data_IF_970322348945
#
_entry.id   IF_970322348945
#
_cell.length_a   1.000
_cell.length_b   1.000
_cell.length_c   1.000
_cell.angle_alpha   90.00
_cell.angle_beta   90.00
_cell.angle_gamma   90.00
#
_symmetry.space_group_name_H-M   'P 1'
#
loop_
_entity.id
_entity.type
_entity.pdbx_description
1 polymer ?
#
# COMPACT_ATOMS: atom_id res chain seq x y z
N UNK A 1 17.81 -1.44 -45.97
CA UNK A 1 16.21 -2.41 -46.14
C UNK A 1 16.62 -2.73 -47.85
N UNK A 2 17.24 -1.98 -49.08
CA UNK A 2 17.95 -2.61 -50.01
C UNK A 2 18.61 -3.75 -49.88
N UNK A 3 19.60 -3.62 -48.84
CA UNK A 3 20.66 -4.66 -48.48
C UNK A 3 19.88 -5.78 -48.48
N UNK A 4 19.14 -5.23 -47.35
CA UNK A 4 18.46 -6.58 -46.55
C UNK A 4 17.55 -7.31 -47.47
N UNK A 5 16.92 -6.78 -48.23
CA UNK A 5 16.10 -6.70 -49.23
C UNK A 5 16.87 -7.97 -50.35
N UNK A 6 17.74 -8.07 -50.52
CA UNK A 6 18.79 -8.85 -51.70
C UNK A 6 19.99 -9.59 -50.87
N UNK A 7 19.80 -10.08 -49.08
CA UNK A 7 20.42 -10.90 -48.21
C UNK A 7 19.83 -11.90 -48.33
N UNK A 8 20.33 -13.27 -48.57
CA UNK A 8 19.33 -14.19 -48.34
C UNK A 8 19.11 -14.44 -46.95
N UNK A 9 18.06 -14.84 -46.70
CA UNK A 9 17.37 -15.53 -45.25
C UNK A 9 18.78 -16.39 -44.54
N UNK A 10 18.59 -16.53 -43.24
CA UNK A 10 19.20 -17.24 -42.55
C UNK A 10 19.33 -18.49 -42.94
N UNK A 11 17.72 -18.94 -42.79
CA UNK A 11 17.91 -20.44 -43.34
C UNK A 11 18.37 -21.00 -44.66
N UNK A 12 18.11 -20.00 -45.57
CA UNK A 12 18.82 -20.39 -46.95
C UNK A 12 20.37 -20.53 -46.97
N UNK A 13 21.13 -19.54 -46.39
CA UNK A 13 22.26 -19.37 -46.34
C UNK A 13 23.00 -20.88 -45.28
N UNK A 14 22.27 -20.98 -44.60
CA UNK A 14 22.73 -22.31 -43.93
C UNK A 14 22.04 -23.72 -44.48
N UNK A 15 21.05 -23.40 -44.94
CA UNK A 15 20.48 -24.83 -45.98
C UNK A 15 22.09 -24.76 -47.17
N UNK A 16 22.32 -23.32 -47.82
CA UNK A 16 23.00 -23.70 -49.00
C UNK A 16 24.75 -23.93 -48.12
N UNK A 17 25.04 -23.31 -47.07
CA UNK A 17 26.54 -24.15 -46.71
C UNK A 17 26.42 -25.33 -45.82
N UNK A 18 25.43 -26.09 -45.68
CA UNK A 18 25.24 -27.75 -45.54
C UNK A 18 25.22 -28.22 -46.89
N UNK A 19 24.57 -28.08 -47.76
CA UNK A 19 24.72 -28.82 -49.39
C UNK A 19 25.97 -28.50 -49.94
N UNK A 20 26.84 -27.50 -49.67
CA UNK A 20 27.96 -27.33 -50.31
C UNK A 20 28.96 -27.97 -49.54
N UNK A 21 28.51 -28.46 -48.17
CA UNK A 21 29.51 -29.26 -47.24
C UNK A 21 29.07 -30.91 -47.96
N UNK A 22 28.11 -31.31 -48.40
CA UNK A 22 27.71 -32.28 -49.21
C UNK A 22 26.58 -33.16 -47.20
N UNK A 23 26.38 -32.54 -46.72
CA UNK A 23 26.19 -32.56 -45.45
C UNK A 23 24.27 -33.02 -45.08
N UNK A 24 23.68 -32.17 -46.41
CA UNK A 24 22.41 -32.37 -46.07
C UNK A 24 21.75 -32.19 -47.64
N UNK A 25 20.79 -33.37 -48.20
CA UNK A 25 20.32 -33.12 -49.42
C UNK A 25 19.18 -32.11 -49.64
N UNK A 26 19.37 -31.44 -50.56
CA UNK A 26 18.09 -30.44 -50.86
C UNK A 26 16.85 -30.83 -51.23
N UNK A 27 16.51 -32.10 -51.34
CA UNK A 27 14.95 -32.63 -50.93
C UNK A 27 14.96 -32.96 -49.31
N UNK A 28 15.64 -32.95 -48.41
CA UNK A 28 14.71 -33.52 -47.19
C UNK A 28 14.81 -31.83 -46.91
N UNK A 29 15.47 -30.82 -47.13
CA UNK A 29 15.16 -29.48 -46.65
C UNK A 29 13.77 -28.84 -47.12
N UNK A 30 13.15 -29.59 -48.69
CA UNK A 30 12.10 -29.25 -48.94
C UNK A 30 10.87 -29.68 -47.94
N UNK A 31 11.26 -30.84 -47.81
CA UNK A 31 10.51 -32.04 -46.99
C UNK A 31 9.85 -31.47 -45.78
N UNK A 32 11.56 -31.22 -45.06
CA UNK A 32 11.25 -30.55 -43.72
C UNK A 32 10.06 -29.14 -43.98
N UNK A 33 10.41 -28.52 -44.81
CA UNK A 33 9.18 -27.08 -44.99
C UNK A 33 8.15 -27.63 -45.15
N UNK A 34 7.50 -28.60 -46.18
CA UNK A 34 6.55 -29.16 -46.18
C UNK A 34 6.01 -29.92 -44.83
N UNK A 35 6.58 -30.14 -44.29
CA UNK A 35 6.32 -31.40 -42.65
C UNK A 35 6.00 -30.36 -42.13
N UNK A 36 6.64 -29.33 -42.15
CA UNK A 36 6.26 -28.31 -40.90
C UNK A 36 5.03 -27.46 -40.82
N UNK A 37 5.17 -26.78 -42.45
CA UNK A 37 3.60 -26.38 -42.84
C UNK A 37 2.42 -27.43 -42.39
N UNK A 38 2.44 -28.61 -43.17
CA UNK A 38 1.36 -29.13 -42.60
C UNK A 38 0.88 -29.58 -41.28
N UNK A 39 2.12 -29.74 -40.30
CA UNK A 39 2.33 -29.74 -38.89
C UNK A 39 1.27 -28.60 -38.71
N UNK A 40 1.42 -27.57 -38.91
CA UNK A 40 0.54 -26.51 -38.57
C UNK A 40 -0.30 -26.08 -38.76
N UNK A 41 -0.71 -26.77 -39.92
CA UNK A 41 -2.06 -26.99 -40.50
C UNK A 41 -2.84 -27.85 -39.79
N UNK A 42 -2.64 -28.71 -39.40
CA UNK A 42 -3.15 -30.04 -38.43
C UNK A 42 -3.23 -29.17 -37.39
N UNK A 43 -2.69 -28.70 -36.64
CA UNK A 43 -2.47 -28.15 -35.39
C UNK A 43 -3.35 -27.12 -35.20
N UNK A 44 -3.85 -26.30 -36.03
CA UNK A 44 -4.87 -25.49 -36.40
C UNK A 44 -6.22 -26.23 -36.66
N UNK A 45 -5.96 -27.13 -37.41
CA UNK A 45 -7.63 -27.97 -37.91
C UNK A 45 -7.62 -28.59 -36.24
N UNK A 46 -6.91 -28.98 -35.68
CA UNK A 46 -7.30 -30.18 -34.79
C UNK A 46 -7.94 -28.84 -33.18
N UNK A 47 -7.22 -27.66 -33.39
CA UNK A 47 -7.73 -26.28 -32.25
C UNK A 47 -9.38 -26.16 -32.75
N UNK A 48 -9.32 -26.10 -33.92
CA UNK A 48 -10.62 -25.57 -34.61
C UNK A 48 -11.49 -26.82 -34.24
N UNK A 49 -11.14 -28.37 -34.46
CA UNK A 49 -12.12 -29.11 -34.30
C UNK A 49 -12.71 -29.36 -32.47
N UNK A 50 -11.27 -29.66 -32.41
CA UNK A 50 -11.53 -29.72 -30.30
C UNK A 50 -10.44 -29.38 -29.78
N UNK A 51 -10.89 -28.14 -29.20
CA UNK A 51 -9.87 -27.09 -28.17
C UNK A 51 -9.49 -28.19 -27.34
N UNK A 52 -8.12 -27.69 -27.18
CA UNK A 52 -7.38 -29.13 -26.14
C UNK A 52 -7.96 -28.34 -24.48
N UNK A 53 -8.33 -29.40 -23.60
CA UNK A 53 -8.02 -28.53 -22.47
C UNK A 53 -6.99 -27.89 -21.78
N UNK A 54 -7.28 -27.04 -21.44
CA UNK A 54 -6.06 -25.92 -20.66
C UNK A 54 -5.68 -26.54 -19.10
N UNK A 55 -4.26 -26.95 -19.32
CA UNK A 55 -4.10 -27.28 -17.59
C UNK A 55 -3.21 -26.41 -17.40
N UNK A 56 -4.15 -25.37 -15.84
CA UNK A 56 -3.05 -24.42 -15.75
C UNK A 56 -1.71 -24.78 -14.88
N UNK A 57 -0.79 -23.88 -14.68
CA UNK A 57 -0.14 -23.91 -14.07
C UNK A 57 -0.09 -23.76 -12.65
N UNK A 58 1.50 -24.62 -12.16
CA UNK A 58 0.92 -24.18 -10.35
C UNK A 58 0.78 -22.60 -9.75
N UNK A 59 1.43 -22.18 -10.51
CA UNK A 59 0.65 -20.70 -9.86
C UNK A 59 -0.51 -20.04 -10.14
N UNK A 60 -1.07 -20.68 -11.71
CA UNK A 60 -2.86 -20.08 -11.65
C UNK A 60 -3.29 -21.29 -10.77
N UNK A 61 -2.81 -22.52 -10.58
CA UNK A 61 -3.59 -23.15 -9.88
C UNK A 61 -3.92 -22.17 -8.14
N UNK A 62 -3.34 -21.77 -7.19
CA UNK A 62 -2.69 -21.23 -6.31
C UNK A 62 -3.92 -19.90 -6.66
N UNK A 63 -4.16 -18.78 -7.61
CA UNK A 63 -5.14 -18.18 -8.08
C UNK A 63 -6.62 -18.68 -8.01
N UNK A 64 -6.47 -19.73 -8.66
CA UNK A 64 -7.79 -20.35 -9.06
C UNK A 64 -8.85 -20.47 -8.31
N UNK A 65 -8.03 -20.24 -6.94
CA UNK A 65 -8.96 -20.40 -5.22
C UNK A 65 -9.40 -19.04 -5.14
N UNK A 66 -9.07 -17.76 -5.87
CA UNK A 66 -9.13 -16.90 -5.36
C UNK A 66 -11.20 -16.23 -6.53
N UNK A 67 -11.41 -14.99 -5.92
CA UNK A 67 -12.57 -14.89 -7.20
C UNK A 67 -12.06 -13.25 -7.71
N UNK A 68 -12.82 -12.68 -8.18
CA UNK A 68 -12.72 -11.49 -8.91
C UNK A 68 -13.35 -10.65 -7.67
N UNK A 69 -12.72 -9.14 -7.56
CA UNK A 69 -13.52 -8.23 -6.56
C UNK A 69 -15.06 -7.95 -7.32
N UNK A 70 -16.20 -7.73 -6.33
CA UNK A 70 -17.45 -7.09 -6.71
C UNK A 70 -17.47 -5.79 -6.17
N UNK A 71 -18.17 -4.54 -6.59
CA UNK A 71 -18.57 -3.41 -5.84
C UNK A 71 -19.23 -3.73 -4.39
N UNK A 72 -19.63 -4.86 -4.10
CA UNK A 72 -20.49 -5.22 -2.86
C UNK A 72 -19.38 -5.41 -1.79
N UNK A 73 -17.91 -6.17 -2.48
CA UNK A 73 -17.04 -6.24 -1.44
C UNK A 73 -16.41 -4.84 -0.62
N UNK A 74 -16.74 -3.74 -1.21
CA UNK A 74 -15.62 -2.82 -0.54
C UNK A 74 -17.22 -2.03 0.01
N UNK A 75 -18.18 -2.21 0.49
CA UNK A 75 -19.19 -1.86 1.56
C UNK A 75 -19.14 -2.03 2.81
N UNK A 76 -18.23 -3.26 2.98
CA UNK A 76 -17.76 -3.59 4.17
C UNK A 76 -16.70 -4.45 4.47
N UNK A 77 -15.79 -3.82 5.24
CA UNK A 77 -14.25 -4.03 5.17
C UNK A 77 -14.44 -6.04 5.82
N UNK A 78 -13.85 -6.89 5.51
CA UNK A 78 -13.76 -8.18 6.05
C UNK A 78 -13.32 -8.34 7.82
N UNK A 79 -13.59 -9.52 8.08
CA UNK A 79 -13.34 -9.44 9.51
C UNK A 79 -11.41 -9.98 9.80
N UNK A 80 -10.76 -9.03 10.32
CA UNK A 80 -9.11 -8.69 10.87
C UNK A 80 -9.10 -8.80 12.28
N UNK A 81 -9.98 -9.21 12.56
CA UNK A 81 -9.64 -8.84 14.38
C UNK A 81 -8.38 -10.43 15.25
N UNK A 82 -7.49 -10.08 15.79
CA UNK A 82 -6.98 -11.61 16.04
C UNK A 82 -7.36 -12.20 17.48
N UNK A 83 -7.55 -13.05 17.82
CA UNK A 83 -7.32 -13.39 19.55
C UNK A 83 -6.04 -12.61 20.38
N UNK A 84 -6.33 -12.81 21.65
CA UNK A 84 -5.34 -12.03 22.92
C UNK A 84 -4.40 -12.93 22.79
N UNK A 85 -4.10 -14.48 22.32
CA UNK A 85 -2.92 -15.27 22.72
C UNK A 85 -1.92 -14.91 21.56
N UNK A 86 -2.25 -14.36 20.65
CA UNK A 86 -1.69 -14.14 19.36
C UNK A 86 -1.13 -12.40 19.65
N UNK A 87 -1.89 -11.83 20.09
CA UNK A 87 -1.40 -10.71 20.40
C UNK A 87 -0.23 -10.67 21.71
N UNK A 88 -0.16 -11.29 22.93
CA UNK A 88 0.60 -12.10 23.32
C UNK A 88 1.80 -12.76 23.28
N UNK A 89 1.92 -13.59 22.30
CA UNK A 89 3.04 -14.37 21.92
C UNK A 89 3.87 -13.50 20.99
N UNK A 90 3.25 -12.02 20.24
CA UNK A 90 3.86 -11.23 19.44
C UNK A 90 4.50 -10.85 20.10
N UNK A 91 3.69 -10.00 21.28
CA UNK A 91 4.46 -8.81 22.19
C UNK A 91 5.48 -9.66 22.64
N UNK A 92 5.17 -10.36 23.21
CA UNK A 92 6.96 -11.54 24.01
C UNK A 92 7.76 -11.59 23.05
N UNK A 93 7.37 -11.62 21.77
CA UNK A 93 8.68 -11.92 20.82
C UNK A 93 9.28 -10.75 20.22
N UNK A 94 8.34 -9.38 20.17
CA UNK A 94 9.31 -8.04 19.87
C UNK A 94 9.62 -6.98 20.99
N UNK A 95 9.41 -7.92 22.25
CA UNK A 95 9.64 -6.85 23.59
C UNK A 95 11.29 -8.10 24.02
N UNK A 96 11.30 -9.02 23.42
CA UNK A 96 12.46 -9.75 24.18
C UNK A 96 13.82 -10.14 22.34
N UNK A 97 14.98 -9.87 23.40
CA UNK A 97 15.95 -10.57 22.59
C UNK A 97 16.68 -11.50 23.01
N UNK A 98 17.82 -12.87 22.37
CA UNK A 98 17.81 -13.85 22.05
C UNK A 98 18.88 -13.89 23.80
N UNK A 99 19.35 -14.95 24.38
CA UNK A 99 20.22 -15.15 25.57
C UNK A 99 21.57 -14.53 25.18
N UNK A 100 22.23 -13.59 25.32
CA UNK A 100 23.71 -13.42 24.95
C UNK A 100 23.46 -12.27 23.98
N UNK A 101 22.20 -11.88 23.41
CA UNK A 101 22.28 -10.67 22.38
C UNK A 101 22.77 -9.52 23.26
N UNK A 102 23.27 -8.42 22.75
CA UNK A 102 23.74 -6.83 23.66
C UNK A 102 22.88 -6.15 22.33
N UNK A 103 21.81 -5.31 22.92
CA UNK A 103 21.38 -4.23 22.41
C UNK A 103 22.28 -2.97 22.36
N UNK A 104 21.92 -2.03 21.50
CA UNK A 104 22.06 -0.92 21.40
C UNK A 104 21.80 -0.12 22.53
N UNK A 105 21.62 0.71 22.79
CA UNK A 105 21.53 1.75 23.80
C UNK A 105 19.96 2.24 23.68
N UNK A 106 19.44 3.18 22.42
CA UNK A 106 18.48 2.99 21.52
C UNK A 106 17.58 2.18 21.51
N UNK A 107 18.16 0.79 21.18
CA UNK A 107 17.41 -0.81 20.98
C UNK A 107 16.61 -1.07 22.63
N UNK A 108 17.58 -1.27 23.45
CA UNK A 108 17.24 -1.44 24.51
C UNK A 108 15.93 -0.40 25.39
N UNK A 109 16.11 1.01 24.93
CA UNK A 109 14.78 1.80 25.54
C UNK A 109 13.49 1.75 24.58
N UNK A 110 13.64 1.31 23.57
CA UNK A 110 12.52 0.88 22.63
C UNK A 110 12.25 -1.08 23.05
N UNK A 111 13.13 -1.26 23.63
CA UNK A 111 12.16 -2.37 24.02
C UNK A 111 11.43 -2.36 25.13
N UNK A 112 11.64 -1.34 25.62
CA UNK A 112 11.04 -1.13 27.45
C UNK A 112 10.30 0.26 27.12
N UNK A 113 9.84 0.69 26.33
CA UNK A 113 9.03 0.88 25.62
C UNK A 113 7.85 0.26 25.22
N UNK A 114 8.45 -0.89 24.55
CA UNK A 114 7.05 -2.07 24.10
C UNK A 114 6.40 -2.52 25.63
N UNK A 115 7.39 -2.85 25.95
CA UNK A 115 6.71 -3.49 27.16
C UNK A 115 6.11 -2.67 27.84
N UNK A 116 6.28 -1.84 28.08
CA UNK A 116 5.10 -0.54 28.49
C UNK A 116 4.38 -0.34 28.11
N UNK A 117 3.91 -0.45 26.54
CA UNK A 117 2.72 -0.29 26.27
C UNK A 117 2.02 -1.00 26.41
N UNK A 118 2.56 -2.78 26.28
CA UNK A 118 1.60 -3.95 26.71
C UNK A 118 1.27 -4.37 27.92
N UNK A 119 2.23 -3.99 28.90
CA UNK A 119 1.84 -4.47 30.01
C UNK A 119 1.27 -3.53 31.24
N UNK A 120 1.25 -2.16 30.76
CA UNK A 120 1.02 -1.05 31.75
C UNK A 120 -0.47 0.07 30.97
N UNK A 121 0.17 0.37 29.86
CA UNK A 121 -0.61 1.40 29.50
C UNK A 121 -1.98 0.65 28.48
N UNK A 122 -1.66 -0.30 28.15
CA UNK A 122 -2.57 -1.15 26.58
C UNK A 122 -2.78 -0.43 25.52
N UNK A 123 -1.72 0.95 25.32
CA UNK A 123 -2.16 1.10 24.44
C UNK A 123 -0.19 0.97 23.20
N UNK A 124 -0.78 1.10 22.00
CA UNK A 124 0.14 0.78 20.51
C UNK A 124 0.37 2.10 20.09
N UNK A 125 1.69 2.38 19.36
CA UNK A 125 1.92 2.99 18.50
C UNK A 125 2.20 2.41 17.59
N UNK A 126 2.22 3.35 16.12
CA UNK A 126 2.43 2.77 14.76
C UNK A 126 2.72 1.73 14.27
N UNK A 127 4.54 2.28 14.71
CA UNK A 127 5.31 0.33 14.49
C UNK A 127 5.14 -0.98 15.31
N UNK A 128 4.20 -0.76 16.41
CA UNK A 128 3.99 -1.52 17.21
C UNK A 128 2.52 -2.50 16.35
N UNK A 129 1.57 -1.40 16.37
CA UNK A 129 0.51 -2.01 15.27
C UNK A 129 1.25 -2.55 14.14
N UNK A 130 1.91 -2.13 13.12
CA UNK A 130 2.39 -2.75 12.18
C UNK A 130 3.48 -4.68 12.21
N UNK A 131 4.07 -4.55 13.43
CA UNK A 131 4.67 -5.57 13.77
C UNK A 131 3.78 -6.50 14.18
N UNK A 132 2.71 -6.09 14.83
CA UNK A 132 1.59 -6.90 14.99
C UNK A 132 0.67 -7.64 13.64
N UNK A 133 0.86 -6.83 13.53
CA UNK A 133 -0.28 -7.59 11.67
C UNK A 133 1.07 -8.41 11.41
N UNK A 134 2.01 -7.79 10.78
CA UNK A 134 2.72 -9.28 10.25
C UNK A 134 3.41 -10.12 11.46
N UNK A 135 3.16 -9.94 12.47
CA UNK A 135 3.18 -11.34 13.39
C UNK A 135 2.24 -11.95 12.86
N UNK A 136 0.71 -11.39 12.91
CA UNK A 136 -0.12 -12.48 13.00
C UNK A 136 -0.46 -13.19 12.17
N UNK A 137 -0.21 -12.31 10.65
CA UNK A 137 -0.45 -13.18 9.51
C UNK A 137 1.07 -14.03 9.19
N UNK A 138 2.22 -14.26 9.96
CA UNK A 138 3.03 -15.27 10.26
C UNK A 138 2.59 -16.25 11.44
N UNK A 139 1.44 -15.94 12.07
CA UNK A 139 0.82 -17.15 12.84
C UNK A 139 0.26 -17.97 12.45
N UNK A 140 -0.29 -16.88 11.58
CA UNK A 140 -1.25 -17.77 10.68
C UNK A 140 -0.78 -18.47 9.27
N UNK A 141 0.45 -18.44 9.11
CA UNK A 141 1.11 -19.33 8.05
C UNK A 141 1.19 -18.68 6.93
N UNK A 142 1.04 -17.16 7.12
CA UNK A 142 0.98 -16.51 5.29
C UNK A 142 2.41 -16.45 5.80
N UNK A 143 2.28 -15.46 4.11
CA UNK A 143 4.09 -15.26 3.64
C UNK A 143 4.05 -13.11 3.83
N UNK A 144 4.96 -13.10 5.19
CA UNK A 144 5.09 -11.45 4.86
C UNK A 144 6.82 -11.04 4.34
N UNK A 145 6.68 -9.96 3.33
CA UNK A 145 7.52 -9.96 2.62
C UNK A 145 8.07 -8.60 2.62
N UNK A 146 8.90 -7.55 2.88
CA UNK A 146 8.89 -6.43 2.86
C UNK A 146 9.78 -5.98 1.84
N UNK A 147 9.98 -4.82 1.15
CA UNK A 147 11.62 -4.37 0.39
C UNK A 147 11.83 -3.15 0.78
N UNK A 148 12.69 -2.11 0.27
CA UNK A 148 12.57 -0.53 0.28
C UNK A 148 13.79 -0.49 0.82
N UNK A 149 14.25 0.63 0.85
CA UNK A 149 15.53 1.50 0.88
C UNK A 149 15.37 1.96 2.88
N UNK A 150 16.62 1.05 3.59
CA UNK A 150 16.52 1.14 5.31
C UNK A 150 15.36 0.51 5.76
N UNK A 151 14.45 -0.38 5.12
CA UNK A 151 12.93 -1.00 5.64
C UNK A 151 13.31 -1.50 7.28
N UNK A 152 14.30 -2.44 7.64
CA UNK A 152 14.51 -3.43 8.37
C UNK A 152 14.65 -2.23 9.52
N UNK A 153 15.28 -0.99 9.90
CA UNK A 153 15.39 -0.07 10.83
C UNK A 153 14.08 1.01 10.92
N UNK A 154 13.97 1.28 9.25
CA UNK A 154 12.63 2.10 8.63
C UNK A 154 13.63 3.26 8.98
N UNK A 155 13.26 4.23 7.76
CA UNK A 155 13.55 5.69 7.72
C UNK A 155 14.03 6.40 8.59
N UNK A 156 12.30 6.59 9.34
CA UNK A 156 12.75 7.20 10.68
C UNK A 156 13.05 6.46 11.75
N UNK A 157 13.88 5.72 11.76
CA UNK A 157 13.91 4.61 12.66
C UNK A 157 13.16 4.09 13.64
N UNK A 158 12.11 4.34 13.03
CA UNK A 158 10.75 3.28 14.18
C UNK A 158 10.02 1.94 14.28
N UNK A 159 10.54 1.33 12.90
CA UNK A 159 10.59 -0.23 12.83
C UNK A 159 11.00 -0.61 13.71
N UNK A 160 12.70 -1.14 13.84
CA UNK A 160 13.29 -2.13 14.15
C UNK A 160 13.20 -3.34 14.19
N UNK A 161 12.69 -3.96 12.78
CA UNK A 161 12.11 -5.46 12.35
C UNK A 161 13.24 -6.27 12.74
N UNK A 162 14.21 -5.82 12.31
CA UNK A 162 15.64 -6.32 12.31
C UNK A 162 16.84 -5.84 13.47
N UNK A 163 17.06 -6.28 14.49
CA UNK A 163 18.02 -5.95 15.35
C UNK A 163 19.48 -6.35 14.83
N UNK A 164 20.60 -5.33 15.29
CA UNK A 164 21.79 -5.80 15.12
C UNK A 164 22.37 -5.69 16.55
N UNK A 165 22.70 -6.59 17.01
CA UNK A 165 23.73 -7.11 17.79
C UNK A 165 25.27 -5.81 18.23
N UNK A 166 25.54 -5.36 19.00
CA UNK A 166 26.29 -4.18 19.33
C UNK A 166 27.82 -4.76 19.04
N UNK A 167 28.29 -5.90 19.38
CA UNK A 167 29.29 -6.24 19.38
C UNK A 167 29.88 -7.25 18.18
N UNK A 168 28.98 -8.01 17.59
CA UNK A 168 28.95 -9.32 16.83
C UNK A 168 28.12 -8.92 15.44
N UNK A 169 27.38 -7.54 15.91
CA UNK A 169 26.72 -7.43 14.35
C UNK A 169 25.58 -8.03 13.65
N UNK A 170 25.19 -9.42 14.26
CA UNK A 170 24.74 -10.72 14.00
C UNK A 170 23.22 -10.00 14.24
N UNK A 171 22.15 -10.02 13.37
CA UNK A 171 21.07 -10.22 12.92
C UNK A 171 19.98 -11.20 13.81
N UNK A 172 19.42 -10.13 14.19
CA UNK A 172 18.05 -10.60 15.18
C UNK A 172 16.32 -10.17 14.86
N UNK A 173 15.82 -10.94 14.02
CA UNK A 173 14.37 -11.18 13.90
C UNK A 173 13.20 -11.48 14.24
N UNK A 174 12.92 -10.79 15.25
CA UNK A 174 12.12 -11.28 16.30
C UNK A 174 11.06 -11.92 15.88
N UNK A 175 10.30 -11.30 14.70
CA UNK A 175 9.26 -12.12 14.09
C UNK A 175 9.42 -13.35 13.63
N UNK A 176 10.85 -13.85 13.44
CA UNK A 176 10.95 -15.32 13.32
C UNK A 176 10.46 -16.38 13.88
N UNK A 177 10.62 -15.97 15.48
CA UNK A 177 10.07 -16.95 16.69
C UNK A 177 8.53 -17.53 16.27
N UNK A 178 7.59 -16.64 16.12
CA UNK A 178 6.23 -16.38 16.05
C UNK A 178 5.06 -17.29 14.97
N UNK A 179 6.41 -17.24 13.88
CA UNK A 179 5.82 -18.00 12.97
C UNK A 179 5.19 -19.36 12.65
N UNK A 180 4.10 -19.67 12.14
CA UNK A 180 3.91 -20.95 11.81
C UNK A 180 4.58 -21.53 10.74
N UNK A 181 4.78 -22.75 10.70
CA UNK A 181 5.32 -23.68 9.71
C UNK A 181 7.37 -22.53 9.37
N UNK A 182 7.52 -23.26 7.62
CA UNK A 182 8.74 -22.37 7.25
C UNK A 182 8.65 -20.94 6.77
N UNK A 183 7.75 -20.39 6.87
CA UNK A 183 7.42 -19.39 6.46
C UNK A 183 8.05 -18.19 7.18
N UNK A 184 9.55 -18.13 7.06
CA UNK A 184 10.22 -16.87 7.79
C UNK A 184 9.63 -15.40 7.82
N UNK A 185 10.02 -14.69 7.72
CA UNK A 185 9.75 -13.21 7.56
C UNK A 185 11.25 -12.45 7.08
N UNK A 186 10.13 -11.95 6.15
CA UNK A 186 11.15 -11.34 4.40
C UNK A 186 11.45 -10.03 4.50
N UNK A 187 12.11 -9.38 5.38
CA UNK A 187 12.45 -8.44 5.20
C UNK A 187 13.90 -7.81 4.71
N UNK A 188 14.17 -6.80 3.82
CA UNK A 188 15.35 -6.36 2.57
C UNK A 188 15.29 -5.01 2.83
N UNK A 189 16.82 -4.69 3.02
CA UNK A 189 17.37 -3.02 2.58
C UNK A 189 17.57 -3.45 1.22
N UNK A 190 16.36 -3.01 0.39
CA UNK A 190 17.01 -2.65 -1.03
C UNK A 190 18.28 -2.03 -1.67
N UNK A 191 18.52 -2.08 -2.67
CA UNK A 191 19.42 -1.75 -3.24
C UNK A 191 18.61 0.05 -3.55
N UNK A 192 19.28 1.34 -3.66
CA UNK A 192 18.91 2.45 -4.06
C UNK A 192 18.50 2.24 -5.70
N UNK A 193 17.19 2.05 -5.77
CA UNK A 193 17.01 1.89 -7.21
C UNK A 193 15.00 1.73 -6.43
N UNK A 194 14.41 2.76 -7.36
CA UNK A 194 12.76 2.55 -7.63
C UNK A 194 12.70 1.73 -8.06
N UNK A 195 12.71 2.09 -9.74
CA UNK A 195 12.53 1.14 -10.52
C UNK A 195 12.35 -0.64 -10.71
N UNK A 196 13.79 -0.90 -10.86
CA UNK A 196 13.86 -1.76 -10.66
C UNK A 196 13.05 -2.79 -9.48
N UNK A 197 13.06 -2.33 -7.95
CA UNK A 197 12.81 -2.97 -6.69
C UNK A 197 11.25 -2.97 -6.83
N UNK A 198 11.09 -2.04 -7.18
CA UNK A 198 9.25 -1.89 -7.12
C UNK A 198 8.78 -2.97 -8.26
N UNK A 199 9.30 -3.45 -9.48
CA UNK A 199 9.12 -4.03 -10.57
C UNK A 199 8.90 -5.75 -10.20
N UNK A 200 10.15 -6.03 -9.21
CA UNK A 200 10.68 -7.08 -8.40
C UNK A 200 9.58 -7.41 -7.24
N UNK A 201 9.23 -6.94 -6.57
CA UNK A 201 8.00 -6.82 -5.48
C UNK A 201 6.64 -6.75 -6.53
N UNK A 202 6.45 -6.93 -7.59
CA UNK A 202 5.21 -6.61 -7.98
C UNK A 202 5.04 -8.20 -8.62
N UNK A 203 6.06 -9.01 -9.52
CA UNK A 203 6.22 -10.23 -9.90
C UNK A 203 6.15 -10.93 -8.66
N UNK A 204 7.11 -10.96 -7.42
CA UNK A 204 6.52 -11.42 -6.16
C UNK A 204 5.44 -11.60 -5.58
N UNK A 205 4.75 -10.73 -5.57
CA UNK A 205 3.40 -9.99 -5.13
C UNK A 205 2.24 -11.60 -5.93
N UNK A 206 2.65 -10.89 -7.57
CA UNK A 206 2.39 -11.91 -8.45
C UNK A 206 1.81 -13.22 -8.12
N UNK A 207 3.53 -13.55 -7.51
CA UNK A 207 3.54 -15.37 -7.48
C UNK A 207 3.03 -16.27 -6.92
N UNK A 208 2.30 -15.74 -5.38
CA UNK A 208 1.44 -16.44 -4.36
C UNK A 208 0.53 -15.02 -4.03
N UNK A 209 -0.50 -15.76 -3.79
CA UNK A 209 -2.34 -14.79 -3.61
C UNK A 209 -1.90 -14.73 -2.15
N UNK A 210 -0.69 -15.70 -1.30
CA UNK A 210 -0.63 -15.34 -0.07
C UNK A 210 0.27 -15.03 0.65
N UNK A 211 1.18 -14.03 0.30
CA UNK A 211 2.13 -13.12 0.50
C UNK A 211 1.57 -11.94 0.53
N UNK A 212 1.44 -11.44 1.82
CA UNK A 212 1.24 -9.81 1.58
C UNK A 212 2.94 -9.30 1.93
N UNK A 213 2.85 -8.73 0.31
CA UNK A 213 4.38 -8.68 -0.13
C UNK A 213 4.13 -7.09 -0.03
N UNK A 214 5.38 -6.09 0.45
CA UNK A 214 5.44 -4.53 0.71
C UNK A 214 6.28 -4.58 0.17
N UNK A 215 6.43 -3.06 -0.71
CA UNK A 215 6.93 -2.15 -1.02
C UNK A 215 7.30 -0.65 -0.49
N UNK A 216 8.59 -0.41 -0.04
CA UNK A 216 8.62 1.37 0.90
C UNK A 216 9.30 2.00 0.21
N UNK A 217 9.05 3.32 -0.22
CA UNK A 217 10.19 4.20 -0.49
C UNK A 217 10.34 4.38 0.77
N UNK A 218 11.53 5.03 0.86
CA UNK A 218 12.29 6.42 1.54
C UNK A 218 11.59 7.39 2.09
N UNK A 219 10.91 7.99 1.05
CA UNK A 219 9.95 9.13 1.06
C UNK A 219 8.95 8.87 -0.04
N UNK A 220 7.51 9.38 -0.12
CA UNK A 220 6.90 8.81 -1.13
C UNK A 220 7.26 9.94 -2.07
N UNK A 221 7.42 10.58 -2.00
CA UNK A 221 7.67 11.80 -3.46
C UNK A 221 9.41 11.10 -4.51
N UNK A 222 9.58 10.27 -4.20
CA UNK A 222 10.62 9.48 -4.94
C UNK A 222 10.01 8.28 -5.60
N UNK A 223 8.94 8.00 -5.58
CA UNK A 223 7.91 6.76 -5.87
C UNK A 223 7.98 7.17 -7.74
N UNK A 224 7.69 8.47 -8.21
CA UNK A 224 7.95 8.89 -9.62
C UNK A 224 9.10 8.14 -10.33
N UNK A 225 10.35 7.21 -9.73
CA UNK A 225 11.08 6.94 -10.23
C UNK A 225 11.15 5.50 -10.67
N UNK A 226 9.59 4.90 -10.34
CA UNK A 226 9.07 3.81 -10.63
C UNK A 226 7.76 4.34 -11.53
N UNK A 227 7.23 5.19 -11.83
CA UNK A 227 6.17 5.63 -12.45
C UNK A 227 5.70 4.13 -13.84
N UNK A 228 6.65 4.05 -14.47
CA UNK A 228 6.39 3.07 -15.49
C UNK A 228 5.44 1.81 -14.64
N UNK A 229 6.23 1.58 -14.01
CA UNK A 229 5.60 0.51 -13.00
C UNK A 229 4.02 0.65 -12.87
N UNK A 230 3.67 1.99 -11.71
CA UNK A 230 3.12 2.32 -11.23
C UNK A 230 1.79 2.23 -12.72
N UNK A 231 2.23 2.70 -13.55
CA UNK A 231 0.92 2.96 -14.90
C UNK A 231 0.94 1.55 -15.20
N UNK A 232 1.99 0.73 -15.93
CA UNK A 232 1.71 0.01 -16.72
C UNK A 232 1.50 -1.32 -16.19
N UNK A 233 1.30 -1.57 -14.62
CA UNK A 233 1.34 -2.77 -13.92
C UNK A 233 0.43 -2.69 -13.08
N UNK A 234 1.08 -1.92 -11.70
CA UNK A 234 0.24 -1.70 -10.46
C UNK A 234 -1.34 -1.35 -10.68
N UNK A 235 -1.35 -0.38 -11.56
CA UNK A 235 -2.58 0.43 -12.31
C UNK A 235 -3.64 -0.38 -13.12
N UNK A 236 -3.05 -1.24 -13.65
CA UNK A 236 -3.32 -1.78 -14.82
C UNK A 236 -3.45 -3.03 -15.43
N UNK A 237 -2.96 -3.69 -14.35
CA UNK A 237 -2.50 -5.38 -15.01
C UNK A 237 -3.89 -6.46 -15.00
N UNK A 238 -4.59 -5.61 -13.65
CA UNK A 238 -6.16 -6.63 -14.21
C UNK A 238 -6.79 -6.19 -15.05
N UNK A 239 -7.36 -5.00 -15.52
CA UNK A 239 -8.21 -4.76 -16.29
C UNK A 239 -7.04 -5.27 -17.76
N UNK A 240 -6.27 -5.23 -18.22
CA UNK A 240 -5.03 -5.73 -19.48
C UNK A 240 -4.95 -7.38 -19.02
N UNK A 241 -4.35 -7.85 -18.41
CA UNK A 241 -3.88 -9.00 -18.32
C UNK A 241 -4.53 -9.88 -17.61
N UNK A 242 -6.02 -9.60 -16.79
CA UNK A 242 -6.58 -10.66 -15.83
C UNK A 242 -6.30 -10.92 -14.64
N UNK A 243 -4.87 -10.07 -14.25
CA UNK A 243 -3.73 -10.74 -13.47
C UNK A 243 -4.19 -9.69 -11.89
N UNK A 244 -4.52 -10.50 -10.72
CA UNK A 244 -4.49 -9.68 -9.56
C UNK A 244 -2.98 -9.91 -9.10
N UNK A 245 -3.40 -8.67 -7.82
CA UNK A 245 -1.76 -8.28 -7.54
C UNK A 245 -2.05 -7.74 -6.20
N UNK A 246 -1.18 -7.78 -5.32
CA UNK A 246 -1.26 -7.64 -3.66
C UNK A 246 -0.34 -6.66 -2.98
N UNK A 247 0.71 -5.93 -3.98
CA UNK A 247 1.58 -5.43 -3.43
C UNK A 247 0.86 -3.74 -3.01
N UNK A 248 1.53 -3.98 -1.62
CA UNK A 248 1.21 -2.86 -0.85
C UNK A 248 2.12 -1.98 -0.81
N UNK A 249 2.28 -0.40 -1.83
CA UNK A 249 3.24 0.34 -1.76
C UNK A 249 2.80 1.52 -0.57
N UNK A 250 3.89 1.57 0.55
CA UNK A 250 3.89 2.72 1.93
C UNK A 250 4.43 3.71 1.21
N UNK A 251 4.24 4.82 0.84
CA UNK A 251 4.77 6.24 1.05
C UNK A 251 4.55 6.96 1.64
N UNK A 252 5.83 7.01 2.83
CA UNK A 252 5.72 8.38 3.88
C UNK A 252 5.52 9.65 3.05
N UNK A 253 4.61 10.33 3.38
CA UNK A 253 3.49 11.53 3.18
C UNK A 253 3.19 12.34 3.82
N UNK A 254 3.41 13.64 4.21
CA UNK A 254 3.10 14.73 4.66
C UNK A 254 3.49 16.23 4.99
N UNK A 255 3.11 17.36 5.01
CA UNK A 255 3.63 18.75 5.04
C UNK A 255 4.14 19.23 6.27
N UNK A 256 5.52 18.97 6.29
CA UNK A 256 6.05 19.07 7.60
C UNK A 256 7.08 19.82 7.26
N UNK A 257 7.08 20.74 6.52
CA UNK A 257 8.37 22.10 6.69
C UNK A 257 9.71 21.12 5.80
N UNK A 258 9.62 20.00 5.37
CA UNK A 258 11.14 19.41 4.90
C UNK A 258 11.41 19.52 3.28
N UNK A 259 10.52 20.87 2.67
CA UNK A 259 10.42 20.88 1.38
C UNK A 259 9.89 19.93 0.49
N UNK A 260 10.16 20.30 -0.63
CA UNK A 260 9.19 19.81 -2.26
C UNK A 260 9.56 18.46 -2.51
N UNK A 261 10.75 17.68 -1.81
CA UNK A 261 11.02 16.23 -2.13
C UNK A 261 10.90 15.52 -0.68
N UNK A 262 10.50 15.92 0.01
CA UNK A 262 10.18 15.22 1.77
C UNK A 262 8.97 15.39 1.87
N UNK A 263 7.89 15.72 1.03
CA UNK A 263 6.25 16.52 1.73
C UNK A 263 5.55 15.49 0.56
N UNK A 264 5.29 14.84 -0.30
CA UNK A 264 4.18 14.58 -1.21
C UNK A 264 4.22 13.44 -2.04
N UNK A 265 3.62 12.35 -1.56
CA UNK A 265 3.81 11.13 -2.57
C UNK A 265 2.95 11.55 -3.49
N UNK A 266 2.29 12.64 -3.68
CA UNK A 266 1.36 13.04 -4.65
C UNK A 266 0.00 11.89 -5.13
N UNK A 267 -0.57 11.92 -3.96
CA UNK A 267 -1.57 11.38 -3.66
C UNK A 267 -2.79 12.01 -4.61
N UNK A 268 -2.59 12.68 -5.42
CA UNK A 268 -3.48 13.14 -6.66
C UNK A 268 -3.15 11.93 -8.08
N UNK A 269 -2.17 11.92 -7.86
CA UNK A 269 -1.74 11.01 -9.38
C UNK A 269 -2.21 9.29 -8.75
N UNK A 270 -2.14 8.95 -7.99
CA UNK A 270 -2.87 7.95 -7.50
C UNK A 270 -4.56 7.63 -7.86
N UNK A 271 -4.96 8.74 -7.59
CA UNK A 271 -6.39 8.87 -7.68
C UNK A 271 -6.73 9.23 -9.20
N UNK A 272 -5.73 9.72 -9.67
CA UNK A 272 -6.24 9.65 -11.30
C UNK A 272 -6.58 8.42 -11.74
N UNK A 273 -5.67 7.60 -11.40
CA UNK A 273 -5.17 6.37 -12.53
C UNK A 273 -6.19 5.42 -11.29
N UNK A 274 -7.15 5.42 -10.89
CA UNK A 274 -8.06 4.57 -9.79
C UNK A 274 -9.24 4.65 -11.00
N UNK A 275 -9.88 3.78 -11.02
CA UNK A 275 -11.08 3.52 -11.94
C UNK A 275 -11.29 2.12 -11.74
N UNK A 276 -12.77 1.47 -11.88
CA UNK A 276 -13.16 -0.22 -11.55
C UNK A 276 -12.65 -0.84 -10.60
N UNK A 277 -12.33 -0.24 -9.81
CA UNK A 277 -11.45 -0.98 -8.34
C UNK A 277 -10.05 -1.57 -8.34
N UNK A 278 -9.20 -0.95 -9.80
CA UNK A 278 -8.22 -1.37 -9.79
C UNK A 278 -7.46 -1.43 -8.51
N UNK A 279 -7.20 -0.65 -7.73
CA UNK A 279 -6.25 -1.09 -6.39
C UNK A 279 -7.21 0.00 -5.51
N UNK A 280 -6.41 0.28 -4.25
CA UNK A 280 -6.94 0.70 -3.00
C UNK A 280 -5.92 1.77 -2.89
N UNK A 281 -6.61 3.10 -2.20
CA UNK A 281 -5.83 4.48 -1.99
C UNK A 281 -6.35 4.93 -0.69
N UNK A 282 -5.14 5.17 0.55
CA UNK A 282 -5.09 4.88 1.95
C UNK A 282 -4.56 6.04 2.61
N UNK A 283 -5.20 6.47 3.58
CA UNK A 283 -4.10 7.54 4.10
C UNK A 283 -4.86 7.88 5.55
N UNK A 284 -4.27 6.86 6.07
CA UNK A 284 -4.40 6.22 8.16
C UNK A 284 -3.99 6.85 8.82
N UNK A 285 -4.59 7.41 10.11
CA UNK A 285 -4.64 8.20 10.95
C UNK A 285 -4.41 7.42 12.54
N UNK A 286 -4.62 6.01 12.41
CA UNK A 286 -4.81 5.34 13.40
C UNK A 286 -3.77 4.16 13.20
N UNK A 287 -3.15 3.68 14.28
CA UNK A 287 -2.23 2.15 14.71
C UNK A 287 -3.12 1.35 14.17
N UNK A 288 -4.07 1.35 15.17
CA UNK A 288 -5.36 -0.03 14.71
C UNK A 288 -5.86 -0.27 13.32
N UNK A 289 -6.30 0.86 13.09
CA UNK A 289 -6.93 0.83 11.86
C UNK A 289 -5.35 0.42 10.74
N UNK A 290 -4.45 1.03 10.78
CA UNK A 290 -3.43 0.24 9.77
C UNK A 290 -3.01 -1.12 9.75
N UNK A 291 -3.02 -1.60 11.04
CA UNK A 291 -2.92 -3.16 11.36
C UNK A 291 -4.53 -4.04 10.54
N UNK A 292 -5.63 -3.39 10.98
CA UNK A 292 -6.75 -4.25 10.38
C UNK A 292 -6.46 -3.80 9.04
N UNK A 293 -5.93 -2.70 8.30
CA UNK A 293 -5.57 -2.81 6.81
C UNK A 293 -4.98 -3.70 5.97
N UNK A 294 -3.58 -4.04 6.75
CA UNK A 294 -2.59 -4.95 6.32
C UNK A 294 -3.28 -6.12 6.39
N UNK A 295 -3.45 -6.57 7.16
CA UNK A 295 -4.86 -7.93 7.34
C UNK A 295 -5.36 -8.23 5.93
N UNK A 296 -6.31 -6.95 5.96
CA UNK A 296 -7.34 -6.62 5.19
C UNK A 296 -6.77 -7.22 3.73
N UNK A 297 -5.65 -6.66 3.04
CA UNK A 297 -5.10 -7.56 2.07
C UNK A 297 -5.23 -8.76 1.69
N UNK A 298 -5.07 -9.50 2.74
CA UNK A 298 -5.05 -11.31 2.62
C UNK A 298 -6.28 -11.67 3.29
N UNK A 299 -7.22 -10.73 3.69
CA UNK A 299 -8.83 -11.73 4.57
C UNK A 299 -9.66 -11.61 3.16
N UNK A 300 -9.50 -10.67 1.97
CA UNK A 300 -10.30 -11.11 1.18
C UNK A 300 -10.04 -12.20 0.16
N UNK A 301 -11.55 -12.29 -0.73
CA UNK A 301 -10.88 -13.70 -1.71
C UNK A 301 -10.45 -13.09 -3.03
N UNK A 302 -9.86 -12.15 -2.87
CA UNK A 302 -9.45 -11.22 -4.16
C UNK A 302 -8.25 -10.70 -3.77
N UNK A 303 -7.42 -10.34 -4.76
CA UNK A 303 -6.19 -9.39 -4.34
C UNK A 303 -5.90 -8.35 -5.03
N UNK A 304 -5.68 -7.13 -4.48
CA UNK A 304 -5.94 -5.61 -5.04
C UNK A 304 -4.25 -4.96 -5.08
N UNK A 305 -4.10 -4.50 -5.55
CA UNK A 305 -2.53 -3.28 -5.11
C UNK A 305 -3.38 -2.35 -4.05
N UNK A 306 -2.60 -1.94 -3.10
CA UNK A 306 -3.04 -1.09 -1.96
C UNK A 306 -1.89 0.16 -1.90
N UNK A 307 -2.44 1.62 -2.42
CA UNK A 307 -1.01 2.88 -2.08
C UNK A 307 -1.32 3.62 -0.64
N UNK A 308 -0.51 3.37 0.16
CA UNK A 308 -0.67 3.84 1.61
C UNK A 308 0.14 5.46 1.56
N UNK A 309 -0.53 6.35 1.99
CA UNK A 309 0.25 7.27 2.43
C UNK A 309 0.58 7.34 3.95
N UNK A 310 2.16 6.55 3.43
CA UNK A 310 2.08 6.29 5.21
C UNK A 310 2.78 7.56 5.82
N UNK A 311 2.94 7.02 7.33
CA UNK A 311 2.82 8.21 7.68
C UNK A 311 4.32 8.94 8.27
N UNK A 312 4.91 10.09 8.39
CA UNK A 312 5.91 10.81 9.50
C UNK A 312 6.24 11.15 10.40
N UNK A 313 5.56 12.19 10.68
CA UNK A 313 5.69 12.65 12.02
C UNK A 313 4.54 11.43 12.95
N UNK A 314 3.27 11.22 12.13
CA UNK A 314 2.34 10.53 13.12
C UNK A 314 2.80 9.16 13.99
N UNK A 315 4.24 8.78 13.27
CA UNK A 315 4.81 7.57 13.76
C UNK A 315 5.34 7.52 15.57
N UNK A 316 5.13 9.01 15.93
CA UNK A 316 5.25 9.24 17.42
C UNK A 316 4.29 10.23 18.00
N UNK A 317 3.25 10.62 17.12
CA UNK A 317 2.42 11.37 17.30
C UNK A 317 1.74 11.12 18.81
N UNK A 318 1.42 11.71 20.04
CA UNK A 318 1.13 11.46 20.82
C UNK A 318 -0.36 10.76 21.20
N UNK A 319 -1.44 11.55 20.07
CA UNK A 319 -3.00 11.28 19.94
C UNK A 319 -2.51 10.51 19.07
N UNK A 320 -1.38 9.44 18.19
CA UNK A 320 -1.50 8.42 17.37
C UNK A 320 -1.33 7.31 18.02
N UNK A 321 -2.29 6.40 18.54
CA UNK A 321 -2.16 5.68 19.64
C UNK A 321 -3.42 5.15 19.29
N UNK A 322 -3.33 3.53 19.56
CA UNK A 322 -4.76 2.83 19.59
C UNK A 322 -4.59 1.82 20.95
N UNK A 323 -5.29 1.71 21.46
CA UNK A 323 -5.82 0.67 22.72
C UNK A 323 -5.66 -0.99 22.10
N UNK A 324 -5.23 -1.96 23.13
CA UNK A 324 -4.94 -2.92 22.32
C UNK A 324 -6.43 -4.30 22.00
N UNK A 325 -7.44 -3.80 22.43
CA UNK A 325 -8.70 -3.89 22.52
C UNK A 325 -9.16 -3.98 21.20
N UNK A 326 -8.97 -2.85 20.40
CA UNK A 326 -9.25 -2.24 18.83
C UNK A 326 -8.84 -3.59 17.91
N UNK A 327 -7.27 -4.13 18.24
CA UNK A 327 -7.37 -5.38 17.63
C UNK A 327 -8.53 -6.38 17.82
N UNK A 328 -8.59 -6.95 18.61
CA UNK A 328 -9.19 -7.84 19.04
C UNK A 328 -10.46 -7.81 18.76
N UNK A 329 -11.53 -6.48 18.98
CA UNK A 329 -12.79 -6.71 18.29
C UNK A 329 -12.83 -5.39 17.66
N UNK A 330 -12.11 -4.88 17.13
CA UNK A 330 -12.40 -3.92 15.59
C UNK A 330 -12.22 -4.43 14.56
N UNK A 331 -12.27 -4.17 13.53
CA UNK A 331 -11.55 -3.94 12.01
C UNK A 331 -11.38 -2.53 11.48
N UNK A 332 -11.10 -2.44 9.64
CA UNK A 332 -10.73 -1.51 9.17
C UNK A 332 -11.82 -0.37 9.20
N UNK A 333 -11.74 1.14 9.51
CA UNK A 333 -13.19 1.82 9.20
C UNK A 333 -12.26 2.87 7.73
N UNK A 334 -13.26 2.62 6.95
CA UNK A 334 -12.48 3.77 5.72
C UNK A 334 -12.77 5.01 5.64
N UNK A 335 -14.02 5.80 7.08
CA UNK A 335 -14.77 6.70 7.35
C UNK A 335 -14.65 6.69 9.09
N UNK A 336 -13.83 7.88 9.62
CA UNK A 336 -14.35 7.53 11.05
C UNK A 336 -14.75 9.19 11.10
N UNK A 337 -15.96 8.77 11.93
CA UNK A 337 -16.82 10.10 12.11
C UNK A 337 -16.16 10.87 13.48
N UNK A 338 -16.85 12.05 13.88
CA UNK A 338 -16.25 12.85 15.00
C UNK A 338 -17.26 12.20 16.06
N UNK A 339 -16.99 12.10 17.00
CA UNK A 339 -17.30 11.02 18.68
C UNK A 339 -17.52 12.40 19.79
N UNK A 340 -16.72 13.49 19.68
CA UNK A 340 -16.42 15.02 20.52
C UNK A 340 -17.78 15.58 20.61
N UNK A 341 -18.70 15.63 19.34
CA UNK A 341 -19.73 16.38 19.12
C UNK A 341 -21.03 15.48 19.01
N UNK A 342 -22.19 16.40 19.40
CA UNK A 342 -23.77 15.93 19.18
C UNK A 342 -23.93 16.59 17.54
N UNK A 343 -24.58 15.52 16.66
CA UNK A 343 -25.20 15.66 15.35
C UNK A 343 -26.15 16.64 15.33
N UNK A 344 -26.96 17.04 16.36
CA UNK A 344 -28.27 18.39 16.21
C UNK A 344 -27.05 19.63 16.44
N UNK A 345 -25.92 19.42 17.07
CA UNK A 345 -25.52 20.70 17.24
C UNK A 345 -24.50 21.36 16.00
N UNK A 346 -24.31 20.12 15.60
CA UNK A 346 -23.25 20.61 14.22
C UNK A 346 -23.85 21.49 12.86
N UNK A 347 -23.20 22.38 12.65
CA UNK A 347 -23.18 23.75 11.28
C UNK A 347 -22.46 23.58 10.11
N UNK A 348 -21.27 22.58 10.79
CA UNK A 348 -20.10 22.46 9.84
C UNK A 348 -19.29 21.41 9.68
N UNK A 349 -19.11 20.31 8.45
CA UNK A 349 -18.42 19.57 9.01
C UNK A 349 -17.03 19.17 8.49
N UNK A 350 -16.02 19.34 8.71
CA UNK A 350 -14.93 19.01 8.55
C UNK A 350 -14.55 17.60 7.82
N UNK A 351 -14.06 17.44 6.42
CA UNK A 351 -13.70 16.15 6.18
C UNK A 351 -12.48 16.55 5.64
N UNK A 352 -10.98 15.73 6.74
CA UNK A 352 -9.99 15.76 5.97
C UNK A 352 -9.55 14.18 6.05
N UNK A 353 -8.09 14.25 5.58
CA UNK A 353 -7.31 12.44 5.30
C UNK A 353 -6.50 12.78 5.85
N UNK A 354 -5.77 11.95 6.43
CA UNK A 354 -4.29 11.83 7.06
C UNK A 354 -3.91 13.00 8.21
N UNK A 355 -2.43 13.14 8.41
CA UNK A 355 -2.21 13.93 9.40
C UNK A 355 -2.78 15.46 10.09
N UNK A 356 -3.21 16.34 8.97
CA UNK A 356 -4.16 16.87 8.88
C UNK A 356 -5.31 17.08 10.33
N UNK A 357 -5.72 15.93 10.21
CA UNK A 357 -6.92 15.70 11.63
C UNK A 357 -6.21 16.28 12.70
N UNK A 358 -5.02 15.97 12.79
CA UNK A 358 -4.50 16.33 13.94
C UNK A 358 -4.23 17.66 14.82
N UNK A 359 -4.16 18.26 13.98
CA UNK A 359 -3.81 19.98 13.25
C UNK A 359 -5.45 20.20 13.88
N UNK A 360 -6.38 19.76 13.30
CA UNK A 360 -8.00 20.46 13.46
C UNK A 360 -8.69 19.96 14.41
N UNK A 361 -8.03 18.76 15.12
CA UNK A 361 -8.66 18.09 16.73
C UNK A 361 -8.25 19.48 17.39
N UNK A 362 -7.07 19.48 17.75
CA UNK A 362 -6.77 20.14 18.13
C UNK A 362 -7.42 21.95 18.67
N UNK A 363 -7.42 22.29 17.56
CA UNK A 363 -7.73 23.48 17.52
C UNK A 363 -9.61 23.50 17.77
N UNK A 364 -10.44 22.18 17.48
CA UNK A 364 -11.74 21.85 17.79
C UNK A 364 -11.69 21.89 18.90
N UNK A 365 -10.88 21.30 19.76
CA UNK A 365 -10.93 21.21 21.45
C UNK A 365 -10.01 22.18 22.20
N UNK A 366 -9.21 22.82 21.64
CA UNK A 366 -8.75 23.93 22.79
C UNK A 366 -9.78 25.48 22.65
N UNK A 367 -10.46 25.32 21.50
CA UNK A 367 -12.09 26.52 21.21
C UNK A 367 -13.17 25.30 21.83
N UNK A 368 -12.73 24.45 22.66
CA UNK A 368 -14.47 23.70 22.80
C UNK A 368 -15.29 23.88 21.58
N UNK A 369 -15.66 24.01 20.43
CA UNK A 369 -16.08 23.70 19.37
C UNK A 369 -16.86 22.72 19.25
N UNK A 370 -18.15 23.03 19.23
CA UNK A 370 -19.37 22.04 19.09
C UNK A 370 -20.62 21.54 17.95
N UNK A 371 -20.48 22.87 17.17
CA UNK A 371 -21.33 23.08 16.17
C UNK A 371 -20.06 22.80 14.81
N UNK A 372 -18.62 22.26 15.26
CA UNK A 372 -17.90 21.59 14.13
C UNK A 372 -17.55 20.54 14.03
N UNK A 373 -17.84 19.81 13.36
CA UNK A 373 -17.48 18.07 13.42
C UNK A 373 -16.07 18.08 12.26
N UNK A 374 -15.35 17.10 13.08
CA UNK A 374 -13.76 16.96 12.71
C UNK A 374 -14.11 15.42 11.87
N UNK A 375 -14.31 15.01 10.79
CA UNK A 375 -14.37 13.78 9.79
C UNK A 375 -13.04 13.33 8.86
N UNK A 376 -12.53 12.01 9.49
CA UNK A 376 -11.54 11.51 8.41
C UNK A 376 -11.82 10.53 7.89
N UNK A 377 -11.09 10.22 6.89
CA UNK A 377 -11.55 9.95 5.30
C UNK A 377 -10.34 8.71 5.18
N UNK A 378 -10.23 7.63 5.68
CA UNK A 378 -8.94 6.59 6.42
C UNK A 378 -8.46 6.11 4.30
N UNK A 379 -10.26 5.67 3.87
CA UNK A 379 -9.72 4.97 2.35
C UNK A 379 -10.26 5.85 1.37
N UNK A 380 -9.84 6.32 0.73
CA UNK A 380 -10.03 7.43 -0.51
C UNK A 380 -10.38 6.69 -1.64
N UNK A 381 -9.90 5.53 -2.04
CA UNK A 381 -10.61 4.56 -3.08
C UNK A 381 -10.17 3.32 -2.94
N UNK A 382 -11.13 2.44 -3.18
CA UNK A 382 -12.75 2.88 -3.74
C UNK A 382 -13.42 4.15 -2.48
N UNK A 383 -14.07 4.81 -3.02
CA UNK A 383 -14.96 5.66 -2.44
C UNK A 383 -15.92 5.38 -1.40
N UNK A 384 -15.43 5.13 0.01
CA UNK A 384 -17.06 4.75 0.98
C UNK A 384 -18.21 5.86 0.85
N UNK A 385 -18.18 5.63 -0.28
CA UNK A 385 -19.96 6.70 -0.69
C UNK A 385 -21.04 5.74 0.15
N UNK A 386 -21.24 4.57 0.60
CA UNK A 386 -22.57 4.81 1.48
C UNK A 386 -21.99 5.29 2.77
N UNK A 387 -20.87 5.44 3.20
CA UNK A 387 -20.41 5.89 4.73
C UNK A 387 -20.90 7.38 4.85
N UNK A 388 -20.54 8.20 3.25
CA UNK A 388 -20.64 9.37 3.00
C UNK A 388 -21.68 9.70 2.91
N UNK A 389 -22.98 9.23 2.47
CA UNK A 389 -24.60 8.88 2.38
C UNK A 389 -25.09 9.21 3.82
N UNK A 390 -24.60 8.18 4.52
CA UNK A 390 -24.74 8.01 5.71
C UNK A 390 -24.77 10.03 6.67
N UNK A 391 -23.32 10.14 6.73
CA UNK A 391 -22.29 11.27 7.26
C UNK A 391 -23.38 12.47 6.62
N UNK A 392 -23.75 12.57 5.44
CA UNK A 392 -24.35 13.55 4.99
C UNK A 392 -25.87 13.88 5.57
N UNK A 393 -26.66 12.53 6.10
CA UNK A 393 -27.62 12.27 6.49
C UNK A 393 -27.74 12.49 7.91
N UNK A 394 -26.60 12.01 8.71
CA UNK A 394 -26.42 12.36 10.17
C UNK A 394 -26.50 14.03 9.94
N UNK A 395 -25.69 14.47 9.01
CA UNK A 395 -25.32 16.32 9.79
C UNK A 395 -26.34 16.96 8.58
N UNK A 396 -27.73 16.86 9.25
CA UNK A 396 -28.51 17.49 8.05
C UNK A 396 -28.53 19.12 8.28
N UNK A 397 -27.97 19.60 7.33
CA UNK A 397 -28.15 21.34 7.00
C UNK A 397 -26.95 22.11 7.63
N UNK A 398 -25.64 21.12 7.98
CA UNK A 398 -24.94 21.39 7.60
C UNK A 398 -23.56 21.65 6.47
N UNK A 399 -22.77 22.52 6.26
CA UNK A 399 -21.82 22.84 5.37
C UNK A 399 -20.64 21.67 5.46
N UNK A 400 -20.28 21.18 4.21
CA UNK A 400 -19.59 20.39 4.53
C UNK A 400 -18.03 20.55 3.63
N UNK A 401 -17.21 21.05 4.28
CA UNK A 401 -15.94 21.29 3.86
C UNK A 401 -14.97 20.61 3.64
N UNK A 402 -13.64 20.37 2.69
CA UNK A 402 -12.76 19.24 2.28
C UNK A 402 -11.78 20.11 3.03
N UNK A 403 -11.05 19.61 3.56
CA UNK A 403 -10.21 20.20 4.72
C UNK A 403 -8.70 19.42 4.09
N UNK A 404 -7.13 20.25 3.69
CA UNK A 404 -6.11 19.40 3.11
C UNK A 404 -4.68 20.32 3.35
N UNK A 405 -3.73 19.46 3.40
CA UNK A 405 -2.83 19.90 3.58
C UNK A 405 -1.88 20.28 2.43
N UNK A 406 -2.43 19.97 1.45
CA UNK A 406 -1.81 19.87 0.00
C UNK A 406 -2.40 20.76 -0.88
N UNK A 407 -1.68 21.55 -2.08
CA UNK A 407 -2.09 22.54 -2.70
C UNK A 407 -3.43 21.73 -3.43
N UNK A 408 -4.18 23.29 -3.93
CA UNK A 408 -5.34 22.80 -4.20
C UNK A 408 -5.39 21.87 -5.65
N UNK A 409 -4.52 21.88 -5.95
CA UNK A 409 -3.64 21.33 -7.35
C UNK A 409 -3.38 19.93 -6.96
N UNK A 410 -3.08 19.39 -5.93
CA UNK A 410 -2.65 18.24 -5.53
C UNK A 410 -3.62 17.75 -4.57
N UNK A 411 -3.00 16.69 -4.06
CA UNK A 411 -4.20 15.93 -2.72
C UNK A 411 -5.23 14.75 -3.15
N UNK A 412 -6.29 14.85 -2.58
CA UNK A 412 -7.66 14.37 -2.64
C UNK A 412 -8.88 15.19 -3.74
N UNK A 413 -8.39 16.95 -3.82
CA UNK A 413 -9.41 17.29 -3.98
C UNK A 413 -9.84 17.02 -4.90
N UNK A 414 -9.52 17.42 -6.38
CA UNK A 414 -9.84 16.58 -7.77
C UNK A 414 -10.99 15.70 -8.07
N UNK A 415 -10.70 14.62 -6.99
CA UNK A 415 -10.77 13.38 -7.10
C UNK A 415 -12.01 13.52 -6.09
N UNK A 416 -12.40 14.15 -5.34
CA UNK A 416 -13.83 14.18 -4.38
C UNK A 416 -14.82 14.89 -4.97
N UNK A 417 -14.38 15.88 -5.89
CA UNK A 417 -15.42 16.68 -6.68
C UNK A 417 -15.62 15.98 -8.11
N UNK A 418 -14.63 14.93 -8.57
CA UNK A 418 -14.99 14.19 -9.00
C UNK A 418 -16.16 12.83 -8.98
N UNK A 419 -15.60 12.34 -7.85
CA UNK A 419 -16.65 11.16 -7.58
C UNK A 419 -17.58 11.14 -6.34
N UNK A 420 -17.76 12.42 -5.59
CA UNK A 420 -18.77 12.57 -4.17
C UNK A 420 -19.61 14.08 -4.92
N UNK A 421 -20.45 13.68 -5.94
CA UNK A 421 -20.92 15.25 -6.60
C UNK A 421 -22.51 15.74 -5.72
N UNK A 422 -22.96 14.64 -4.67
CA UNK A 422 -23.90 14.75 -3.73
C UNK A 422 -24.54 16.10 -3.26
N UNK A 423 -23.34 16.55 -2.65
CA UNK A 423 -23.45 17.81 -1.76
C UNK A 423 -22.55 19.07 -2.49
N UNK A 424 -22.70 20.09 -2.30
CA UNK A 424 -22.07 21.15 -2.35
C UNK A 424 -20.55 21.52 -1.50
N UNK A 425 -19.82 20.89 -1.94
CA UNK A 425 -18.16 20.70 -1.12
C UNK A 425 -17.93 22.15 -1.26
N UNK A 426 -17.28 23.04 0.06
CA UNK A 426 -16.16 24.03 0.53
C UNK A 426 -15.02 22.97 0.70
N UNK A 427 -13.94 24.43 0.36
CA UNK A 427 -12.04 23.69 -0.06
C UNK A 427 -11.76 24.71 1.00
N UNK A 428 -11.16 23.79 1.85
CA UNK A 428 -9.28 24.88 2.58
C UNK A 428 -8.39 23.66 2.27
N UNK A 429 -7.02 24.46 2.11
CA UNK A 429 -6.03 24.12 1.25
C UNK A 429 -5.08 25.20 0.96
N UNK A 430 -3.93 24.25 1.06
CA UNK A 430 -2.36 25.25 0.54
C UNK A 430 -3.37 25.85 -0.85
N UNK A 431 -2.93 27.33 -1.51
CA UNK A 431 -2.42 27.77 -2.60
C UNK A 431 -2.41 26.76 -3.66
N UNK A 432 -2.86 26.51 -4.94
CA UNK A 432 -2.21 25.79 -6.21
C UNK A 432 -0.49 26.71 -5.92
N UNK A 433 0.34 25.70 -6.01
CA UNK A 433 1.66 25.28 -6.94
C UNK A 433 1.96 24.18 -7.73
N UNK A 434 3.38 25.22 -8.37
CA UNK A 434 3.75 24.24 -9.22
C UNK A 434 4.43 23.05 -8.63
N UNK A 435 5.53 23.75 -7.52
CA UNK A 435 6.51 22.73 -6.39
C UNK A 435 5.30 22.16 -5.75
N UNK A 436 5.28 20.76 -5.31
CA UNK A 436 5.08 20.16 -4.44
C UNK A 436 4.70 20.65 -2.59
N UNK A 437 5.41 21.52 -2.25
CA UNK A 437 6.04 22.04 -1.04
C UNK A 437 6.60 23.36 -1.49
N UNK A 438 6.58 24.20 -0.07
CA UNK A 438 7.41 25.35 -0.27
C UNK A 438 8.68 24.94 0.92
N UNK A 439 10.12 25.57 0.24
CA UNK A 439 11.53 25.33 0.80
C UNK A 439 11.47 26.05 2.18
N UNK A 440 10.66 26.88 2.36
CA UNK A 440 11.10 27.86 3.64
C UNK A 440 10.10 27.48 4.80
N UNK A 441 10.27 27.01 5.68
CA UNK A 441 9.50 26.55 7.26
C UNK A 441 8.96 27.38 7.56
N UNK A 442 9.57 28.96 7.43
CA UNK A 442 8.34 30.16 8.21
C UNK A 442 7.36 30.05 7.47
N UNK A 443 6.97 29.84 6.09
CA UNK A 443 6.23 29.91 5.05
C UNK A 443 5.25 28.47 5.41
N UNK A 444 5.92 27.54 5.67
CA UNK A 444 5.04 26.53 5.91
C UNK A 444 4.48 26.50 7.00
N UNK A 445 4.90 26.98 7.83
CA UNK A 445 3.88 26.81 9.04
C UNK A 445 2.63 28.34 9.12
N UNK A 446 2.85 29.26 8.75
CA UNK A 446 2.35 30.10 8.55
C UNK A 446 1.26 29.56 7.25
N UNK A 447 1.35 28.52 6.31
CA UNK A 447 0.35 28.13 5.69
C UNK A 447 -0.47 27.29 6.61
N UNK A 448 0.36 26.00 6.84
CA UNK A 448 -0.52 25.23 8.29
C UNK A 448 -1.45 26.24 9.17
N UNK A 449 -1.02 27.02 10.11
CA UNK A 449 -1.64 28.16 11.03
C UNK A 449 -3.18 28.47 9.63
N UNK A 450 -2.70 29.18 8.82
CA UNK A 450 -4.18 29.57 7.99
C UNK A 450 -4.87 28.24 7.68
N UNK A 451 -4.53 27.09 6.96
CA UNK A 451 -5.50 25.81 7.02
C UNK A 451 -6.29 25.68 8.05
N UNK A 452 -5.38 25.44 9.28
CA UNK A 452 -6.77 25.61 10.43
C UNK A 452 -7.40 26.66 11.01
N UNK A 453 -7.21 27.85 10.82
CA UNK A 453 -7.44 29.17 11.16
C UNK A 453 -8.59 29.52 9.99
N UNK A 454 -8.79 28.84 8.70
CA UNK A 454 -9.61 29.29 8.02
C UNK A 454 -10.90 27.71 8.16
N UNK A 455 -10.77 26.60 8.29
CA UNK A 455 -11.28 25.76 8.45
C UNK A 455 -12.37 25.85 9.39
N UNK A 456 -11.96 26.74 10.42
CA UNK A 456 -12.98 27.20 11.71
C UNK A 456 -13.64 28.18 11.55
N UNK A 457 -13.44 29.46 10.50
CA UNK A 457 -13.93 30.60 10.48
C UNK A 457 -15.41 30.37 10.00
#
# INVERSE_FOLDING_TARGET
>A
YNIIAKHPNPREIYLKKLMDRGDVDAQLAQDMDEKFRNLLQDRLNMIKQKPLPYSPQKMEEEWLSMRRSTPEDFHISPVTAIDKNTIDKIADAICNVPVGFKPLKQVENLLKERKKMFAETRTINWPTAELLAFGSLLNEGKIVRMSGQDVKRGTFSSRHAVLFDAESNEQHSSLNTVTKGENKFRIFNSLLSEYGVLGFEYGYAMASPNALTLWEAQFGDFCNGAQVMIDQFIASAESKWQRMNNLVMLLPHGYEGQGPEHSSARLERFLQLCAEYNMIVANITLPANYFHFLRRQLAWPFRKPAVVMSPKSLLRHPLCVSSLDELTQGGFHELIDDWTVEAKDVKKVLVCSGKVYFDLYNEQQAKKRKDVAVVRMEQLFPLPEKQLDQLVAKYTGAKFTWVQEEPENMGAWGFILRCYRKINWEIVSRKNSASPATGYNKVHVKEQEDIVKRAFA
#
